data_IF_564659731397
#
_entry.id   IF_564659731397
#
_cell.length_a   1.000
_cell.length_b   1.000
_cell.length_c   1.000
_cell.angle_alpha   90.00
_cell.angle_beta   90.00
_cell.angle_gamma   90.00
#
_symmetry.space_group_name_H-M   'P 1'
#
loop_
_entity.id
_entity.type
_entity.pdbx_description
1 polymer ?
#
# COMPACT_ATOMS: atom_id res chain seq x y z
N UNK A 1 -39.82 5.72 -6.21
CA UNK A 1 -39.05 4.38 -5.93
C UNK A 1 -39.33 3.72 -7.32
N UNK A 2 -39.48 3.69 -8.45
CA UNK A 2 -40.06 2.69 -9.16
C UNK A 2 -39.56 2.00 -8.87
N UNK A 3 -39.57 0.20 -8.88
CA UNK A 3 -39.21 -1.36 -8.88
C UNK A 3 -38.73 -1.61 -10.06
N UNK A 4 -37.73 -0.84 -10.90
CA UNK A 4 -36.78 -1.47 -12.38
C UNK A 4 -36.95 -3.12 -12.16
N UNK A 5 -38.06 -3.85 -12.31
CA UNK A 5 -38.07 -5.52 -13.09
C UNK A 5 -37.12 -5.43 -13.86
N UNK A 6 -35.74 -5.52 -13.88
CA UNK A 6 -35.25 -6.38 -14.83
C UNK A 6 -35.63 -7.56 -15.26
N UNK A 7 -35.87 -7.68 -16.36
CA UNK A 7 -36.54 -8.69 -17.25
C UNK A 7 -35.57 -9.60 -17.76
N UNK A 8 -35.11 -10.28 -17.06
CA UNK A 8 -34.32 -11.59 -17.23
C UNK A 8 -34.37 -12.14 -18.57
N UNK A 9 -33.76 -11.70 -19.87
CA UNK A 9 -34.02 -12.14 -21.28
C UNK A 9 -33.72 -13.54 -21.41
N UNK A 10 -34.61 -14.24 -21.57
CA UNK A 10 -34.98 -15.61 -21.96
C UNK A 10 -33.98 -15.99 -23.29
N UNK A 11 -32.97 -16.80 -23.05
CA UNK A 11 -32.35 -17.28 -23.58
C UNK A 11 -33.24 -18.37 -25.03
N UNK A 12 -32.95 -17.90 -26.50
CA UNK A 12 -33.77 -18.94 -27.37
C UNK A 12 -33.32 -20.22 -27.24
N UNK A 13 -34.64 -20.88 -26.71
CA UNK A 13 -34.60 -22.47 -26.64
C UNK A 13 -35.14 -23.45 -28.04
N UNK A 14 -34.54 -24.06 -28.08
CA UNK A 14 -34.64 -24.91 -29.57
C UNK A 14 -35.61 -26.23 -29.33
N UNK A 15 -36.02 -26.23 -28.48
CA UNK A 15 -37.46 -26.93 -27.86
C UNK A 15 -38.68 -25.95 -27.82
N UNK A 16 -38.61 -24.82 -28.27
CA UNK A 16 -39.71 -24.17 -28.41
C UNK A 16 -40.73 -24.34 -28.75
N UNK A 17 -42.10 -23.94 -29.02
CA UNK A 17 -42.77 -24.32 -30.07
C UNK A 17 -43.46 -22.41 -30.86
N UNK A 18 -42.98 -21.89 -30.67
CA UNK A 18 -42.44 -21.26 -31.77
C UNK A 18 -40.92 -21.60 -32.83
N UNK A 19 -41.32 -21.05 -34.43
CA UNK A 19 -40.69 -20.90 -35.12
C UNK A 19 -39.25 -20.42 -35.05
N UNK A 20 -39.68 -19.06 -34.90
CA UNK A 20 -38.70 -18.10 -34.75
C UNK A 20 -37.64 -18.18 -33.41
N UNK A 21 -38.31 -18.56 -32.56
CA UNK A 21 -37.08 -18.70 -31.37
C UNK A 21 -35.94 -20.23 -31.69
N UNK A 22 -37.24 -21.23 -32.22
CA UNK A 22 -35.98 -22.22 -32.41
C UNK A 22 -34.60 -21.76 -33.90
N UNK A 23 -35.34 -21.40 -34.57
CA UNK A 23 -34.02 -20.49 -35.24
C UNK A 23 -33.01 -19.74 -35.05
N UNK A 24 -33.32 -18.33 -34.21
CA UNK A 24 -32.96 -17.88 -33.10
C UNK A 24 -31.74 -18.72 -32.59
N UNK A 25 -32.00 -19.62 -31.37
CA UNK A 25 -31.60 -20.39 -30.94
C UNK A 25 -30.36 -21.50 -31.75
N UNK A 26 -30.78 -21.96 -33.19
CA UNK A 26 -29.76 -22.55 -34.00
C UNK A 26 -28.94 -21.56 -34.58
N UNK A 27 -29.10 -20.12 -35.39
CA UNK A 27 -28.28 -19.31 -35.65
C UNK A 27 -27.18 -19.43 -34.53
N UNK A 28 -28.01 -19.05 -33.32
CA UNK A 28 -26.78 -18.96 -31.86
C UNK A 28 -25.90 -19.98 -31.62
N UNK A 29 -26.07 -21.10 -32.01
CA UNK A 29 -25.28 -22.30 -32.12
C UNK A 29 -24.39 -22.51 -33.35
N UNK A 30 -24.59 -22.00 -34.08
CA UNK A 30 -23.94 -22.10 -34.95
C UNK A 30 -22.59 -21.04 -35.25
N UNK A 31 -23.02 -19.95 -34.50
CA UNK A 31 -22.27 -18.75 -34.70
C UNK A 31 -21.38 -19.11 -33.54
N UNK A 32 -21.80 -19.78 -32.52
CA UNK A 32 -20.74 -19.99 -31.22
C UNK A 32 -20.05 -21.31 -31.90
N UNK A 33 -20.38 -22.55 -32.91
CA UNK A 33 -19.69 -23.13 -33.39
C UNK A 33 -18.19 -23.05 -34.24
N UNK A 34 -18.81 -21.16 -35.01
CA UNK A 34 -18.00 -20.86 -36.14
C UNK A 34 -17.02 -20.14 -35.05
N UNK A 35 -17.31 -19.38 -34.23
CA UNK A 35 -16.32 -18.80 -32.88
C UNK A 35 -15.55 -19.97 -32.58
N UNK A 36 -15.92 -21.36 -31.83
CA UNK A 36 -15.00 -22.27 -31.66
C UNK A 36 -14.26 -22.74 -32.24
N UNK A 37 -14.65 -22.71 -34.05
CA UNK A 37 -13.78 -23.10 -35.20
C UNK A 37 -12.69 -22.19 -35.29
N UNK A 38 -12.91 -20.79 -35.26
CA UNK A 38 -11.97 -19.73 -36.18
C UNK A 38 -10.64 -19.74 -34.37
N UNK A 39 -11.43 -19.80 -33.56
CA UNK A 39 -10.46 -19.47 -32.22
C UNK A 39 -9.27 -20.81 -31.99
N UNK A 40 -9.52 -21.62 -32.21
CA UNK A 40 -9.23 -23.03 -32.25
C UNK A 40 -9.69 -24.16 -30.49
N UNK A 41 -9.81 -25.46 -30.40
CA UNK A 41 -9.64 -25.94 -29.38
C UNK A 41 -8.45 -25.74 -28.26
N UNK A 42 -7.58 -24.85 -28.11
CA UNK A 42 -6.45 -25.29 -27.24
C UNK A 42 -6.62 -23.63 -26.65
N UNK A 43 -7.65 -22.43 -26.84
CA UNK A 43 -7.83 -21.57 -25.90
C UNK A 43 -9.13 -21.60 -25.43
N UNK A 44 -9.57 -22.87 -25.08
CA UNK A 44 -10.77 -23.22 -24.01
C UNK A 44 -10.17 -23.82 -22.79
N UNK A 45 -8.88 -23.99 -22.48
CA UNK A 45 -8.06 -24.23 -21.12
C UNK A 45 -8.99 -23.35 -20.41
N UNK A 46 -9.38 -23.38 -19.30
CA UNK A 46 -9.93 -22.76 -18.02
C UNK A 46 -9.24 -21.25 -17.72
N UNK A 47 -9.78 -20.26 -17.84
CA UNK A 47 -9.60 -19.29 -17.49
C UNK A 47 -9.95 -19.00 -16.03
N UNK A 48 -9.05 -19.75 -15.45
CA UNK A 48 -8.20 -19.87 -14.10
C UNK A 48 -7.69 -18.42 -14.09
N UNK A 49 -8.88 -17.52 -13.38
CA UNK A 49 -8.18 -16.41 -12.34
C UNK A 49 -7.25 -16.51 -11.77
N UNK A 50 -6.38 -16.69 -12.77
CA UNK A 50 -5.22 -16.30 -11.87
C UNK A 50 -5.20 -14.74 -11.29
N UNK A 51 -5.71 -14.88 -9.92
CA UNK A 51 -5.39 -13.51 -9.14
C UNK A 51 -4.12 -13.11 -9.76
N UNK A 52 -4.43 -11.90 -10.65
CA UNK A 52 -2.91 -11.35 -10.98
C UNK A 52 -2.09 -10.66 -9.61
N UNK A 53 -1.23 -11.23 -9.05
CA UNK A 53 -0.19 -11.00 -8.11
C UNK A 53 -0.36 -9.20 -8.47
N UNK A 54 -0.81 -8.78 -7.25
CA UNK A 54 -0.81 -6.94 -7.45
C UNK A 54 0.63 -6.59 -7.39
N UNK A 55 0.82 -5.85 -8.71
CA UNK A 55 2.03 -4.96 -9.32
C UNK A 55 2.89 -4.92 -7.96
N UNK A 56 4.65 -5.15 -8.67
CA UNK A 56 5.11 -4.23 -7.64
C UNK A 56 4.91 -3.24 -6.89
N UNK A 57 4.56 -2.04 -7.65
CA UNK A 57 4.30 -0.76 -7.18
C UNK A 57 3.29 -0.23 -6.58
N UNK A 58 2.29 -1.78 -6.73
CA UNK A 58 1.04 -1.49 -6.17
C UNK A 58 1.17 -2.00 -4.49
N UNK A 59 2.30 -3.33 -4.36
CA UNK A 59 2.36 -3.65 -3.20
C UNK A 59 3.14 -2.44 -2.00
N UNK A 60 4.05 -1.81 -2.71
CA UNK A 60 4.33 -0.74 -2.39
C UNK A 60 4.22 0.38 -1.87
N UNK A 61 2.79 0.48 -2.75
CA UNK A 61 1.97 1.61 -1.67
C UNK A 61 0.96 1.10 -0.91
N UNK A 62 0.55 0.00 -0.59
CA UNK A 62 -0.01 -0.64 0.56
C UNK A 62 0.94 -0.62 1.32
N UNK A 63 2.18 -1.22 1.38
CA UNK A 63 3.14 -0.80 2.95
C UNK A 63 3.26 -0.16 3.35
N UNK A 64 3.58 1.33 2.15
CA UNK A 64 3.75 2.57 2.65
C UNK A 64 2.32 3.56 3.23
N UNK A 65 1.17 2.81 3.03
CA UNK A 65 0.05 3.46 3.31
C UNK A 65 0.05 3.04 4.96
N UNK A 66 0.54 1.42 5.05
CA UNK A 66 0.51 0.54 6.63
C UNK A 66 1.60 1.33 7.45
N UNK A 67 2.56 2.26 6.73
CA UNK A 67 3.50 2.47 7.89
C UNK A 67 3.57 3.68 8.18
N UNK A 68 2.73 4.51 7.80
CA UNK A 68 2.34 5.80 7.50
C UNK A 68 0.79 5.94 8.77
N UNK A 69 -0.45 5.02 8.08
CA UNK A 69 -0.98 4.99 9.58
C UNK A 69 -0.64 4.64 10.64
N UNK A 70 0.23 3.54 11.12
CA UNK A 70 1.03 3.28 12.52
C UNK A 70 2.01 4.65 12.68
N UNK A 71 2.64 5.04 12.36
CA UNK A 71 3.12 6.42 12.28
C UNK A 71 2.16 7.66 13.14
N UNK A 72 0.99 7.97 12.69
CA UNK A 72 -0.05 8.62 12.51
C UNK A 72 -0.41 7.89 13.91
N UNK A 73 -0.92 6.85 14.17
CA UNK A 73 -0.96 6.16 15.48
C UNK A 73 -0.54 6.31 16.93
N UNK A 74 0.75 6.08 16.46
CA UNK A 74 2.16 6.25 17.17
C UNK A 74 2.46 7.67 17.56
N UNK A 75 2.23 8.45 17.09
CA UNK A 75 2.48 9.80 16.72
C UNK A 75 1.24 10.54 17.88
N UNK A 76 -0.23 9.89 17.32
CA UNK A 76 -1.08 10.43 18.18
C UNK A 76 -1.04 10.18 19.55
N UNK A 77 -0.52 8.99 20.05
CA UNK A 77 -0.49 8.25 21.38
C UNK A 77 0.27 9.50 22.01
N UNK A 78 1.38 9.53 21.64
CA UNK A 78 2.36 10.41 22.32
C UNK A 78 2.09 11.78 22.75
N UNK A 79 0.88 12.64 21.90
CA UNK A 79 0.54 13.81 22.08
C UNK A 79 -0.66 13.74 23.09
N UNK A 80 -1.60 12.66 23.15
CA UNK A 80 -2.53 12.42 23.61
C UNK A 80 -2.09 11.90 25.00
N UNK A 81 -1.12 11.23 25.41
CA UNK A 81 0.02 11.20 26.57
C UNK A 81 -0.04 12.39 27.20
N UNK A 82 0.24 13.41 27.00
CA UNK A 82 0.42 14.66 28.13
C UNK A 82 -1.01 15.29 28.26
N UNK A 83 -2.16 15.52 27.01
CA UNK A 83 -3.18 15.47 27.39
C UNK A 83 -3.98 14.69 28.50
N UNK A 84 -3.39 13.55 28.90
CA UNK A 84 -4.35 12.30 30.07
C UNK A 84 -3.70 12.83 30.96
N UNK A 85 -1.97 12.95 31.25
CA UNK A 85 -1.61 13.24 32.42
C UNK A 85 -2.06 14.61 33.07
N UNK A 86 -2.00 15.51 31.90
CA UNK A 86 -2.58 16.57 32.43
C UNK A 86 -4.30 16.59 32.90
N UNK A 87 -5.53 16.17 32.69
CA UNK A 87 -6.54 15.62 33.33
C UNK A 87 -6.05 14.46 34.22
N UNK A 88 -5.39 13.64 33.72
CA UNK A 88 -5.23 12.98 35.56
C UNK A 88 -4.67 14.06 36.50
N UNK A 89 -3.59 15.00 36.76
CA UNK A 89 -3.39 16.01 37.47
C UNK A 89 -4.54 16.79 37.81
N UNK A 90 -5.32 17.48 36.83
CA UNK A 90 -6.63 18.38 37.32
C UNK A 90 -7.70 17.52 37.81
N UNK A 91 -8.01 16.17 37.89
CA UNK A 91 -8.44 15.22 38.87
C UNK A 91 -8.63 15.64 40.18
N UNK A 92 -7.09 14.90 40.04
CA UNK A 92 -6.57 14.97 41.71
C UNK A 92 -6.13 16.45 42.21
N UNK A 93 -6.35 17.48 41.58
CA UNK A 93 -6.25 18.70 42.60
C UNK A 93 -7.88 18.90 42.77
N UNK A 94 -8.55 18.35 41.88
CA UNK A 94 -10.33 18.66 42.58
C UNK A 94 -10.31 18.14 43.34
N UNK A 95 -9.94 17.19 43.69
CA UNK A 95 -10.57 15.82 44.97
C UNK A 95 -9.36 16.93 45.89
N UNK A 96 -7.95 17.06 45.97
CA UNK A 96 -7.53 17.83 47.00
C UNK A 96 -8.60 19.01 47.51
N UNK A 97 -9.44 19.68 46.32
CA UNK A 97 -9.89 20.72 46.89
C UNK A 97 -10.94 20.77 48.00
N UNK A 98 -11.58 19.46 47.00
CA UNK A 98 -13.15 19.37 47.66
C UNK A 98 -12.61 19.23 49.22
N UNK A 99 -11.56 18.12 49.18
CA UNK A 99 -11.62 17.85 50.90
C UNK A 99 -10.99 18.51 52.02
N UNK A 100 -10.53 20.17 50.69
CA UNK A 100 -9.57 21.21 52.05
C UNK A 100 -10.44 22.01 52.16
N UNK A 101 -12.05 22.10 51.09
CA UNK A 101 -13.42 22.73 51.55
C UNK A 101 -13.89 21.93 52.50
N UNK A 102 -14.31 20.43 52.51
CA UNK A 102 -14.73 19.88 53.71
C UNK A 102 -14.37 19.94 55.22
N UNK A 103 -12.94 20.28 55.00
CA UNK A 103 -12.25 20.38 56.14
C UNK A 103 -12.44 21.65 56.89
N UNK A 104 -12.23 22.95 56.41
CA UNK A 104 -12.74 24.09 56.32
C UNK A 104 -13.77 24.19 57.11
N UNK A 105 -14.62 23.27 56.30
CA UNK A 105 -16.29 23.95 56.96
C UNK A 105 -16.32 23.17 58.58
N UNK A 106 -15.94 22.10 58.29
CA UNK A 106 -15.96 20.87 59.58
C UNK A 106 -15.24 21.63 60.63
N UNK A 107 -14.09 22.55 60.29
CA UNK A 107 -13.68 23.61 61.43
C UNK A 107 -14.41 24.79 61.85
N UNK A 108 -15.05 25.21 60.26
CA UNK A 108 -16.31 26.61 61.23
C UNK A 108 -16.96 25.94 62.00
N UNK A 109 -17.38 24.86 61.56
CA UNK A 109 -18.62 24.41 62.45
C UNK A 109 -18.46 24.00 63.76
N UNK A 110 -17.40 23.63 63.85
CA UNK A 110 -16.79 22.90 65.27
C UNK A 110 -16.00 23.99 66.26
N UNK A 111 -15.79 25.50 65.94
CA UNK A 111 -15.63 26.53 66.31
C UNK A 111 -17.09 26.99 66.50
N UNK A 112 -17.98 27.08 65.65
CA UNK A 112 -19.16 27.88 65.96
C UNK A 112 -19.96 26.90 67.38
N UNK A 113 -19.84 25.71 67.22
CA UNK A 113 -20.67 24.70 68.20
C UNK A 113 -19.80 25.18 69.56
N UNK A 114 -18.39 25.35 69.61
CA UNK A 114 -17.75 25.60 70.90
C UNK A 114 -17.62 26.47 71.29
N UNK A 115 -17.41 28.13 70.21
CA UNK A 115 -17.59 29.24 70.56
C UNK A 115 -19.14 29.37 71.12
N UNK A 116 -20.70 28.77 70.82
CA UNK A 116 -21.71 29.18 71.38
C UNK A 116 -21.91 28.57 73.20
N UNK A 117 -21.20 26.99 72.76
CA UNK A 117 -21.59 26.21 74.61
C UNK A 117 -20.46 27.49 75.19
N UNK A 118 -19.13 27.65 75.10
CA UNK A 118 -18.49 28.79 76.01
C UNK A 118 -19.38 29.87 75.91
N UNK A 119 -20.04 30.62 75.17
CA UNK A 119 -20.64 31.84 75.49
C UNK A 119 -21.79 31.64 76.09
N UNK A 120 -22.15 30.57 76.31
CA UNK A 120 -23.80 29.74 77.09
C UNK A 120 -22.98 30.02 78.42
N UNK A 121 -22.16 29.39 79.03
CA UNK A 121 -21.35 29.38 79.99
C UNK A 121 -21.05 30.70 80.67
N UNK A 122 -20.30 31.61 79.67
CA UNK A 122 -20.15 32.63 80.20
C UNK A 122 -21.09 33.50 80.53
N UNK A 123 -22.40 33.68 79.80
CA UNK A 123 -23.96 33.91 80.32
C UNK A 123 -24.00 33.32 81.62
N UNK A 124 -24.28 32.48 81.87
CA UNK A 124 -24.27 31.47 82.80
C UNK A 124 -23.80 32.55 84.13
N UNK A 125 -22.03 32.95 83.96
CA UNK A 125 -21.45 33.11 85.36
C UNK A 125 -21.82 35.15 85.48
N UNK A 126 -22.61 35.59 84.33
CA UNK A 126 -23.12 37.00 84.45
C UNK A 126 -24.17 37.03 85.62
N UNK A 127 -24.74 35.94 85.43
CA UNK A 127 -26.02 36.03 86.29
C UNK A 127 -25.93 36.05 88.06
N UNK A 128 -24.61 34.96 88.13
CA UNK A 128 -23.98 34.53 89.35
C UNK A 128 -22.99 36.05 89.92
N UNK A 129 -22.48 36.43 88.73
CA UNK A 129 -21.73 37.82 89.65
C UNK A 129 -22.70 39.02 89.70
N UNK A 130 -24.12 39.16 89.12
CA UNK A 130 -25.09 40.09 89.47
C UNK A 130 -25.14 39.44 91.07
N UNK A 131 -25.39 39.00 91.44
CA UNK A 131 -26.08 38.11 92.69
C UNK A 131 -25.03 38.95 94.14
N UNK A 132 -23.39 38.79 93.48
CA UNK A 132 -22.21 39.50 94.59
C UNK A 132 -22.40 40.96 95.34
N UNK A 133 -22.79 40.74 96.36
CA UNK A 133 -22.68 41.78 97.15
C UNK A 133 -21.62 42.25 97.52
N UNK A 134 -20.61 41.64 97.53
CA UNK A 134 -19.00 42.12 98.39
C UNK A 134 -18.13 42.30 97.17
N UNK A 135 -17.51 43.82 97.01
CA UNK A 135 -16.98 44.45 96.11
C UNK A 135 -15.35 43.23 95.69
N UNK A 136 -14.98 42.95 96.56
CA UNK A 136 -13.78 42.24 96.14
C UNK A 136 -13.98 40.96 95.53
N UNK A 137 -15.26 40.25 95.74
CA UNK A 137 -15.79 39.28 94.60
C UNK A 137 -16.54 39.51 93.97
N UNK A 138 -17.12 40.53 93.70
CA UNK A 138 -17.60 40.81 92.25
C UNK A 138 -15.97 41.28 91.11
N UNK A 139 -14.99 42.20 92.25
CA UNK A 139 -14.12 42.28 91.00
C UNK A 139 -13.30 40.86 90.36
N UNK A 140 -13.43 40.04 91.56
CA UNK A 140 -12.48 38.97 91.05
C UNK A 140 -13.58 37.72 89.95
N UNK A 141 -15.09 37.53 89.78
CA UNK A 141 -15.53 37.24 89.17
C UNK A 141 -15.50 38.36 87.52
N UNK A 142 -15.51 39.35 87.83
CA UNK A 142 -15.60 39.94 86.70
C UNK A 142 -14.01 40.21 85.59
N UNK A 143 -12.88 39.81 86.73
CA UNK A 143 -11.77 39.51 85.81
C UNK A 143 -11.70 38.26 85.26
N UNK A 144 -12.40 37.02 85.99
CA UNK A 144 -12.65 35.84 85.65
C UNK A 144 -13.47 35.67 84.01
N UNK A 145 -14.63 36.56 84.21
CA UNK A 145 -15.12 36.74 82.67
C UNK A 145 -14.95 37.19 81.50
N UNK A 146 -13.49 38.62 81.90
CA UNK A 146 -12.71 39.16 81.22
C UNK A 146 -12.02 38.01 80.59
N UNK A 147 -11.27 37.12 81.66
CA UNK A 147 -9.90 36.36 80.71
C UNK A 147 -11.01 35.19 79.90
N UNK A 148 -12.36 34.64 80.11
CA UNK A 148 -13.23 34.05 79.51
C UNK A 148 -13.20 34.56 78.05
N UNK A 149 -13.55 35.84 77.72
CA UNK A 149 -14.06 36.51 76.62
C UNK A 149 -12.73 36.49 76.12
N UNK A 150 -11.77 36.95 76.78
CA UNK A 150 -10.20 37.09 75.48
C UNK A 150 -9.62 35.59 75.43
N UNK A 151 -9.98 34.73 76.07
CA UNK A 151 -9.80 33.11 75.62
C UNK A 151 -10.60 33.17 74.22
N UNK A 152 -12.03 32.90 74.12
CA UNK A 152 -13.09 32.81 73.07
C UNK A 152 -12.28 33.86 72.04
N UNK A 153 -11.96 35.06 71.92
CA UNK A 153 -11.19 35.80 71.00
C UNK A 153 -10.33 35.58 70.44
N UNK A 154 -8.96 35.25 71.16
CA UNK A 154 -7.87 34.64 71.11
C UNK A 154 -7.67 33.07 70.40
N UNK A 155 -9.11 32.24 70.54
CA UNK A 155 -9.40 31.20 69.95
C UNK A 155 -10.10 31.71 68.06
N UNK A 156 -10.51 33.04 68.04
CA UNK A 156 -11.30 33.72 66.86
C UNK A 156 -10.58 34.01 66.14
N UNK A 157 -9.31 34.31 66.66
CA UNK A 157 -7.97 35.05 66.19
C UNK A 157 -7.31 33.98 65.37
N UNK A 158 -6.83 32.96 66.43
CA UNK A 158 -6.40 31.84 65.68
C UNK A 158 -6.51 31.21 64.32
N UNK A 159 -8.16 30.90 64.33
CA UNK A 159 -8.84 30.50 63.82
C UNK A 159 -9.13 31.27 61.94
N UNK A 160 -8.87 32.60 62.33
CA UNK A 160 -8.79 33.34 61.20
C UNK A 160 -7.00 33.83 60.51
N UNK A 161 -5.99 33.25 61.47
CA UNK A 161 -4.83 33.70 60.98
C UNK A 161 -4.55 31.94 60.34
N UNK A 162 -5.27 30.82 60.84
CA UNK A 162 -5.14 29.74 59.90
C UNK A 162 -5.97 29.60 58.70
N UNK A 163 -6.71 30.48 58.40
CA UNK A 163 -7.44 30.79 57.21
C UNK A 163 -6.57 31.08 56.42
N UNK A 164 -6.10 32.54 56.82
CA UNK A 164 -5.06 33.32 56.12
C UNK A 164 -3.95 32.91 55.68
N UNK A 165 -3.51 32.03 56.19
CA UNK A 165 -2.02 31.12 56.13
C UNK A 165 -2.82 29.71 54.84
N UNK A 166 -4.13 29.28 54.97
CA UNK A 166 -4.55 28.70 53.91
C UNK A 166 -4.78 28.82 53.05
N UNK A 167 -4.99 30.17 52.87
CA UNK A 167 -5.52 31.87 51.28
C UNK A 167 -4.25 31.72 50.72
N UNK A 168 -3.35 32.22 51.54
CA UNK A 168 -1.65 32.45 50.75
C UNK A 168 -1.11 31.40 50.51
N UNK A 169 -1.21 29.94 51.13
CA UNK A 169 -0.87 28.70 50.39
C UNK A 169 -1.63 28.22 49.23
N UNK A 170 -2.97 28.80 49.28
CA UNK A 170 -3.62 28.65 47.83
C UNK A 170 -3.19 29.32 46.67
N UNK A 171 -2.80 30.58 47.06
CA UNK A 171 -2.36 31.31 46.07
C UNK A 171 -0.76 30.73 45.41
N UNK A 172 -0.02 30.49 46.53
CA UNK A 172 1.49 30.11 46.19
C UNK A 172 1.21 28.99 45.54
N UNK A 173 0.08 27.65 45.49
CA UNK A 173 -0.05 26.86 44.60
C UNK A 173 -0.77 26.91 43.22
N UNK A 174 -1.47 27.81 43.37
CA UNK A 174 -2.22 28.90 42.13
C UNK A 174 -1.40 28.95 41.40
N UNK A 175 -0.07 30.11 41.48
CA UNK A 175 0.61 30.11 40.93
C UNK A 175 2.07 29.10 40.20
N UNK A 176 1.90 27.93 41.03
CA UNK A 176 2.80 26.67 40.46
C UNK A 176 2.03 26.12 39.87
N UNK A 177 0.99 25.86 39.84
CA UNK A 177 -0.08 25.34 38.71
C UNK A 177 0.06 26.20 37.62
N UNK A 178 -0.33 27.22 37.26
CA UNK A 178 -0.33 27.59 36.52
C UNK A 178 1.13 27.96 35.52
N UNK A 179 2.20 28.01 36.05
CA UNK A 179 3.24 27.68 35.29
C UNK A 179 3.17 26.17 34.87
N UNK A 180 3.60 25.27 35.63
CA UNK A 180 3.37 23.47 35.38
C UNK A 180 2.36 23.74 34.34
N UNK A 181 1.24 24.75 34.03
CA UNK A 181 0.36 24.35 32.84
C UNK A 181 0.80 24.89 31.85
N UNK A 182 1.55 26.02 31.71
CA UNK A 182 2.60 26.52 31.05
C UNK A 182 3.63 25.78 30.19
N UNK A 183 4.16 25.35 31.09
CA UNK A 183 5.69 24.16 30.46
C UNK A 183 4.61 22.80 29.81
N UNK A 184 3.47 22.31 30.68
CA UNK A 184 3.04 21.72 29.99
C UNK A 184 2.46 21.45 28.48
N UNK A 185 1.55 23.17 28.36
CA UNK A 185 1.38 23.62 26.89
C UNK A 185 2.71 23.56 25.72
N UNK A 186 3.59 23.98 25.96
CA UNK A 186 5.02 24.22 25.37
C UNK A 186 5.78 23.06 25.58
N UNK A 187 5.57 21.89 25.85
CA UNK A 187 6.09 20.39 25.72
C UNK A 187 4.92 19.85 24.71
N UNK A 188 3.51 20.55 24.70
CA UNK A 188 2.90 19.87 24.07
C UNK A 188 2.99 20.11 22.85
N UNK A 189 3.04 21.82 22.26
CA UNK A 189 3.62 22.53 21.06
C UNK A 189 4.47 21.83 20.57
N UNK A 190 5.94 21.91 21.44
CA UNK A 190 7.14 20.87 21.10
C UNK A 190 7.02 19.70 20.66
N UNK A 191 5.87 18.71 21.13
CA UNK A 191 5.77 17.14 20.49
C UNK A 191 4.98 17.21 19.45
N UNK A 192 3.88 18.15 18.64
CA UNK A 192 3.17 18.26 17.64
C UNK A 192 4.44 18.52 16.40
N UNK A 193 5.40 20.00 16.88
CA UNK A 193 5.65 19.70 16.07
C UNK A 193 6.82 18.82 15.39
N UNK A 194 7.24 17.83 16.36
CA UNK A 194 7.95 16.75 16.18
C UNK A 194 7.41 15.93 15.52
N UNK A 195 6.06 15.52 15.72
CA UNK A 195 5.24 14.75 15.18
C UNK A 195 5.26 14.99 13.72
N UNK A 196 4.67 16.35 13.11
CA UNK A 196 4.68 16.71 12.43
C UNK A 196 6.19 17.04 11.44
N UNK A 197 6.97 17.48 11.80
CA UNK A 197 8.40 17.30 10.95
C UNK A 197 8.16 15.71 10.94
N UNK A 198 8.20 14.84 11.56
CA UNK A 198 8.42 12.94 11.58
C UNK A 198 7.53 12.86 10.42
N UNK A 199 6.09 13.08 10.38
CA UNK A 199 5.06 12.35 9.29
C UNK A 199 5.51 13.38 8.08
N UNK A 200 6.18 14.43 7.89
CA UNK A 200 6.37 15.07 6.56
C UNK A 200 7.10 14.44 5.82
N UNK A 201 8.38 14.21 6.99
CA UNK A 201 9.56 13.21 6.42
C UNK A 201 9.27 12.06 5.80
N UNK A 202 8.75 11.34 6.91
CA UNK A 202 8.41 9.75 6.52
C UNK A 202 7.53 9.78 5.38
N UNK A 203 6.16 10.78 5.03
CA UNK A 203 5.38 10.71 4.01
C UNK A 203 6.84 11.06 2.50
N UNK A 204 7.25 11.93 2.70
CA UNK A 204 8.14 11.79 1.47
C UNK A 204 9.43 10.66 1.25
N UNK A 205 9.64 9.91 2.03
CA UNK A 205 10.50 8.61 2.11
C UNK A 205 9.78 7.78 1.60
N UNK A 206 8.20 7.27 2.14
CA UNK A 206 7.51 6.90 0.71
C UNK A 206 6.73 7.45 -0.33
N UNK A 207 6.85 8.57 -0.28
CA UNK A 207 6.62 8.44 -1.45
C UNK A 207 7.72 8.73 -2.93
N UNK A 208 9.08 8.72 -2.52
CA UNK A 208 10.34 8.41 -3.02
C UNK A 208 10.23 6.73 -3.63
N UNK A 209 10.17 6.14 -2.31
CA UNK A 209 10.48 4.58 -2.46
C UNK A 209 8.89 4.23 -3.12
N UNK A 210 7.82 4.70 -3.36
CA UNK A 210 6.66 4.16 -4.21
C UNK A 210 7.15 4.56 -5.84
N UNK A 211 7.78 5.92 -5.95
CA UNK A 211 8.26 6.32 -7.50
C UNK A 211 9.28 5.26 -7.79
N UNK A 212 10.47 4.91 -7.05
CA UNK A 212 11.57 3.70 -7.21
C UNK A 212 10.85 2.64 -7.50
N UNK A 213 9.82 2.22 -6.75
CA UNK A 213 9.36 0.65 -7.46
C UNK A 213 8.41 1.54 -8.92
N UNK A 214 7.77 2.40 -8.88
CA UNK A 214 7.31 2.10 -10.05
C UNK A 214 8.33 2.19 -11.67
N UNK A 215 9.49 3.31 -10.92
CA UNK A 215 10.66 3.18 -12.00
C UNK A 215 11.29 2.09 -12.50
N UNK A 216 11.27 0.90 -11.48
CA UNK A 216 12.19 -0.21 -11.21
C UNK A 216 11.20 -1.31 -12.04
N UNK A 217 9.71 -1.23 -11.91
CA UNK A 217 8.70 -1.99 -12.56
C UNK A 217 8.66 -1.43 -14.41
N UNK A 218 8.45 -0.11 -14.83
CA UNK A 218 8.89 0.64 -16.15
C UNK A 218 10.22 -0.12 -16.76
N UNK A 219 11.30 -0.29 -15.63
CA UNK A 219 12.33 -0.56 -16.40
C UNK A 219 12.33 -2.21 -16.54
N UNK A 220 11.71 -3.04 -15.52
CA UNK A 220 12.05 -4.77 -15.87
C UNK A 220 10.61 -4.94 -17.15
N UNK A 221 9.45 -4.02 -17.20
CA UNK A 221 8.73 -4.11 -18.14
C UNK A 221 9.36 -4.03 -19.88
N UNK A 222 10.05 -2.91 -19.49
CA UNK A 222 10.63 -2.73 -20.86
C UNK A 222 11.53 -3.48 -21.32
N UNK A 223 12.39 -4.05 -20.48
CA UNK A 223 13.49 -4.87 -20.25
C UNK A 223 12.63 -6.34 -21.59
N UNK A 224 11.69 -6.86 -20.36
CA UNK A 224 11.32 -7.88 -21.49
C UNK A 224 10.28 -7.52 -22.37
N UNK A 225 9.68 -6.68 -23.18
CA UNK A 225 9.59 -6.25 -24.45
C UNK A 225 10.92 -6.01 -25.08
N UNK A 226 11.87 -5.37 -25.05
CA UNK A 226 12.94 -5.16 -25.56
C UNK A 226 13.95 -7.16 -25.85
N UNK A 227 13.96 -8.08 -25.22
CA UNK A 227 14.34 -9.21 -24.82
C UNK A 227 12.72 -9.92 -25.98
N UNK A 228 11.99 -9.59 -25.84
CA UNK A 228 11.20 -10.38 -27.21
C UNK A 228 10.91 -10.31 -28.58
N UNK A 229 11.61 -8.59 -28.58
CA UNK A 229 11.32 -8.37 -29.57
C UNK A 229 12.73 -8.86 -30.46
N UNK A 230 13.75 -8.50 -29.68
CA UNK A 230 15.34 -9.23 -30.55
C UNK A 230 15.25 -10.63 -30.44
N UNK A 231 13.83 -11.54 -29.48
CA UNK A 231 13.92 -13.14 -29.91
C UNK A 231 12.99 -12.94 -31.71
N UNK A 232 12.40 -11.80 -31.75
CA UNK A 232 11.37 -12.08 -32.94
C UNK A 232 12.35 -11.88 -33.70
N UNK A 233 13.38 -10.79 -34.12
CA UNK A 233 14.27 -9.92 -35.03
C UNK A 233 15.04 -11.77 -35.31
N UNK A 234 15.69 -11.85 -34.39
CA UNK A 234 16.20 -13.43 -34.51
C UNK A 234 16.08 -14.34 -35.41
N UNK A 235 14.63 -14.81 -34.79
CA UNK A 235 14.04 -15.71 -35.28
C UNK A 235 13.30 -15.35 -36.83
N UNK A 236 13.25 -14.22 -37.67
CA UNK A 236 12.70 -14.31 -38.20
C UNK A 236 14.47 -13.92 -39.46
N UNK A 237 15.50 -13.11 -38.49
CA UNK A 237 16.75 -13.26 -39.67
C UNK A 237 17.13 -15.22 -39.56
N UNK A 238 16.96 -16.30 -38.69
CA UNK A 238 17.15 -17.14 -39.10
C UNK A 238 16.61 -18.14 -40.06
N UNK A 239 15.10 -17.38 -39.82
CA UNK A 239 13.73 -18.23 -41.36
C UNK A 239 14.32 -17.48 -42.69
N UNK A 240 14.77 -16.20 -42.56
CA UNK A 240 15.64 -15.58 -44.19
C UNK A 240 17.01 -16.48 -44.27
N UNK A 241 18.01 -16.18 -43.71
CA UNK A 241 19.33 -17.29 -43.66
C UNK A 241 19.14 -18.78 -44.01
N UNK A 242 17.60 -19.00 -43.65
CA UNK A 242 16.85 -21.02 -43.93
C UNK A 242 16.78 -20.75 -45.20
N UNK A 243 15.67 -19.61 -45.87
CA UNK A 243 15.30 -19.41 -47.27
C UNK A 243 16.95 -19.27 -48.31
N UNK A 244 17.64 -18.71 -47.96
CA UNK A 244 18.63 -17.88 -48.82
C UNK A 244 19.22 -19.05 -48.69
N UNK A 245 20.04 -20.11 -48.27
CA UNK A 245 20.81 -21.61 -47.96
C UNK A 245 19.46 -22.36 -48.55
N UNK A 246 18.32 -22.75 -48.62
CA UNK A 246 17.28 -23.86 -49.52
C UNK A 246 17.54 -22.74 -51.32
N UNK A 247 17.56 -21.70 -51.05
CA UNK A 247 17.74 -20.99 -52.49
C UNK A 247 18.82 -21.33 -53.76
N UNK A 248 20.24 -20.86 -52.03
CA UNK A 248 21.53 -21.61 -53.08
C UNK A 248 21.61 -22.81 -53.14
N UNK A 249 21.27 -23.97 -52.75
CA UNK A 249 21.05 -24.83 -52.98
C UNK A 249 20.42 -25.57 -54.06
N UNK A 250 19.18 -24.79 -54.05
CA UNK A 250 18.45 -25.05 -55.79
C UNK A 250 19.34 -24.59 -56.96
N UNK A 251 20.00 -23.53 -56.71
CA UNK A 251 20.77 -22.94 -57.73
C UNK A 251 21.95 -24.25 -58.53
N UNK A 252 22.62 -24.40 -57.15
CA UNK A 252 23.63 -25.69 -57.25
C UNK A 252 23.29 -26.32 -57.60
N UNK A 253 22.13 -27.30 -57.41
CA UNK A 253 21.30 -28.35 -57.81
C UNK A 253 21.05 -28.37 -59.63
N UNK A 254 20.72 -26.96 -59.94
CA UNK A 254 20.56 -26.93 -61.18
C UNK A 254 21.67 -26.42 -62.27
N UNK A 255 23.00 -25.86 -61.70
CA UNK A 255 24.44 -25.68 -62.23
C UNK A 255 24.87 -27.05 -62.33
N UNK A 256 24.58 -28.21 -61.33
CA UNK A 256 25.33 -29.50 -61.49
C UNK A 256 24.48 -30.23 -62.33
N UNK A 257 23.13 -29.93 -62.82
CA UNK A 257 22.56 -30.75 -63.78
C UNK A 257 22.69 -30.41 -65.18
N UNK A 258 23.23 -28.92 -64.93
CA UNK A 258 23.36 -28.46 -66.57
C UNK A 258 24.83 -28.81 -66.53
N UNK A 259 25.70 -28.99 -65.51
CA UNK A 259 27.31 -29.49 -65.90
C UNK A 259 27.47 -31.04 -66.84
N UNK A 260 26.39 -31.89 -66.03
CA UNK A 260 26.18 -33.15 -66.06
C UNK A 260 25.27 -33.54 -67.75
N UNK A 261 24.16 -32.76 -68.11
CA UNK A 261 23.67 -32.39 -69.69
C UNK A 261 25.06 -32.29 -70.59
N UNK A 262 25.90 -31.14 -70.24
CA UNK A 262 27.24 -30.58 -71.10
C UNK A 262 28.02 -31.72 -70.79
N UNK A 263 28.48 -32.43 -70.02
CA UNK A 263 28.82 -34.01 -69.71
C UNK A 263 29.06 -34.44 -70.63
N UNK A 264 27.07 -35.11 -71.12
CA UNK A 264 26.60 -36.22 -71.38
C UNK A 264 26.54 -36.03 -73.33
N UNK A 265 26.67 -34.66 -73.30
CA UNK A 265 26.39 -33.97 -74.60
C UNK A 265 27.79 -34.22 -75.47
N UNK A 266 28.91 -33.87 -74.54
CA UNK A 266 30.07 -34.10 -75.68
C UNK A 266 30.49 -35.71 -75.04
N UNK A 267 30.04 -36.52 -74.03
CA UNK A 267 30.18 -37.83 -74.48
C UNK A 267 29.60 -38.44 -75.82
N UNK A 268 28.05 -37.65 -75.75
CA UNK A 268 27.49 -38.32 -77.41
C UNK A 268 27.88 -37.81 -78.53
N UNK A 269 28.69 -36.18 -78.68
CA UNK A 269 29.67 -36.05 -79.45
C UNK A 269 30.62 -36.86 -79.90
N UNK A 270 31.28 -37.10 -78.72
CA UNK A 270 33.02 -38.07 -79.12
C UNK A 270 32.44 -39.33 -79.53
N UNK A 271 31.50 -40.32 -78.98
CA UNK A 271 30.50 -40.79 -79.66
C UNK A 271 29.92 -40.90 -81.40
N UNK A 272 29.42 -40.01 -81.42
CA UNK A 272 28.88 -39.84 -83.27
C UNK A 272 30.17 -39.77 -83.50
N UNK A 273 31.08 -38.65 -83.30
CA UNK A 273 32.52 -38.33 -84.20
C UNK A 273 33.19 -39.88 -84.38
N UNK A 274 33.22 -40.32 -83.58
CA UNK A 274 34.29 -42.09 -83.51
C UNK A 274 33.13 -42.59 -84.57
N UNK A 275 31.91 -42.48 -84.22
CA UNK A 275 31.18 -43.21 -85.23
C UNK A 275 31.68 -43.23 -86.68
N UNK A 276 31.28 -41.85 -87.06
CA UNK A 276 31.29 -41.30 -88.51
C UNK A 276 32.70 -41.29 -88.47
N UNK A 277 34.01 -41.49 -88.11
CA UNK A 277 35.20 -41.26 -88.50
C UNK A 277 35.74 -42.74 -88.84
N UNK A 278 34.82 -43.92 -87.80
CA UNK A 278 35.03 -45.58 -88.51
C UNK A 278 34.30 -45.76 -89.33
N UNK A 279 33.24 -45.10 -89.73
CA UNK A 279 32.35 -45.08 -90.91
C UNK A 279 33.13 -44.74 -92.25
N UNK A 280 33.75 -43.51 -92.28
CA UNK A 280 34.26 -42.99 -93.28
C UNK A 280 36.08 -44.38 -93.32
N UNK A 281 36.43 -44.34 -92.57
CA UNK A 281 37.72 -45.16 -92.67
C UNK A 281 37.27 -46.64 -92.69
N UNK A 282 35.64 -46.90 -93.00
CA UNK A 282 35.02 -48.49 -93.48
C UNK A 282 34.73 -47.87 -94.91
N UNK A 283 34.51 -46.79 -95.18
CA UNK A 283 33.98 -46.53 -96.79
C UNK A 283 35.64 -46.69 -97.35
N UNK A 284 36.47 -46.12 -96.28
CA UNK A 284 38.12 -45.76 -97.06
C UNK A 284 38.73 -46.97 -97.79
N UNK A 285 38.20 -48.31 -96.74
CA UNK A 285 38.57 -49.48 -96.63
C UNK A 285 38.05 -50.05 -98.31
N UNK A 286 36.78 -49.62 -97.98
CA UNK A 286 35.84 -50.77 -98.99
C UNK A 286 36.31 -49.63 -100.61
N UNK A 287 37.00 -48.90 -100.68
CA UNK A 287 37.29 -48.11 -101.62
C UNK A 287 38.44 -48.45 -102.37
N UNK A 288 39.53 -48.90 -101.40
CA UNK A 288 40.99 -48.90 -101.43
C UNK A 288 40.68 -50.48 -101.63
N UNK A 289 39.88 -51.19 -101.11
CA UNK A 289 39.25 -53.02 -101.39
C UNK A 289 39.12 -52.70 -103.04
N UNK A 290 38.42 -51.87 -103.43
CA UNK A 290 37.48 -51.91 -104.89
C UNK A 290 38.98 -50.77 -105.87
N UNK A 291 39.57 -49.77 -105.03
CA UNK A 291 41.08 -49.58 -106.34
C UNK A 291 41.90 -50.55 -106.23
N UNK A 292 42.25 -51.54 -105.71
CA UNK A 292 43.17 -52.68 -106.12
C UNK A 292 42.92 -53.98 -107.36
N UNK A 293 42.57 -52.94 -108.44
CA UNK A 293 42.03 -53.70 -109.71
C UNK A 293 42.85 -52.91 -110.43
N UNK A 294 44.97 -53.83 -110.68
CA UNK A 294 45.56 -53.59 -111.17
C UNK A 294 45.15 -53.80 -112.99
N UNK A 295 45.09 -52.84 -113.98
CA UNK A 295 45.00 -52.82 -115.09
C UNK A 295 46.53 -52.44 -115.80
N UNK A 296 47.40 -53.52 -116.13
CA UNK A 296 48.18 -53.71 -117.00
C UNK A 296 49.00 -54.77 -116.78
N UNK A 297 49.09 -55.69 -117.91
CA UNK A 297 48.41 -56.16 -119.59
C UNK A 297 48.96 -57.30 -119.90
N UNK A 298 48.46 -58.64 -120.82
CA UNK A 298 48.58 -59.59 -122.23
C UNK A 298 47.86 -60.52 -121.71
N UNK A 299 46.91 -60.99 -123.24
CA UNK A 299 46.80 -61.74 -123.60
C UNK A 299 46.57 -63.24 -123.31
N UNK A 300 45.48 -63.41 -123.92
CA UNK A 300 44.77 -64.68 -125.32
C UNK A 300 43.36 -64.28 -125.46
#
# INVERSE_FOLDING_TARGET
MDNEQVTEVALPNINSSNSEERIAARRLRVAKAEERAVMGEDHMSEEAEEKEEPSKSIQQIEFSRQRLKKLESDGTQLVTNIRVAGDARESQRRAEYEESARIRKEKMEQEAKTSAERLEEINKKWDIALQKDIPQSLHEALLQQKLACDALRDEKNKLINDFQQELKMFDDRYVKDLKKQADDIDLLVERMEEQLKTQNKSLRDELDLIERAFLSEREETLELHKKKWEEKLDYRRMKEQEYLEARQKRVNDFEEQIHQVRLQDAEEYQQVKIKLETEVQVTFLFFCQFCSVPTIFLSH
#
